data_IF_364248298643
#
_entry.id   IF_364248298643
#
_cell.length_a   1.000
_cell.length_b   1.000
_cell.length_c   1.000
_cell.angle_alpha   90.00
_cell.angle_beta   90.00
_cell.angle_gamma   90.00
#
_symmetry.space_group_name_H-M   'P 1'
#
loop_
_entity.id
_entity.type
_entity.pdbx_description
1 polymer ?
#
# COMPACT_ATOMS: atom_id res chain seq x y z
N UNK A 1 19.22 5.47 -0.03
CA UNK A 1 17.75 5.80 -0.84
C UNK A 1 16.60 5.68 0.51
N UNK A 2 16.27 7.19 0.86
CA UNK A 2 15.24 7.33 2.08
C UNK A 2 13.90 7.04 1.83
N UNK A 3 13.52 5.81 1.68
CA UNK A 3 11.87 5.06 1.62
C UNK A 3 11.38 5.51 2.93
N UNK A 4 12.00 5.82 4.14
CA UNK A 4 11.89 5.29 5.09
C UNK A 4 9.96 6.09 5.36
N UNK A 5 9.04 5.99 4.80
CA UNK A 5 7.78 5.92 5.42
C UNK A 5 7.58 5.52 7.23
N UNK A 6 7.18 6.59 7.97
CA UNK A 6 7.18 5.98 9.30
C UNK A 6 6.18 4.76 9.68
N UNK A 7 5.75 3.98 10.16
CA UNK A 7 4.91 2.59 10.11
C UNK A 7 3.71 3.57 10.85
N UNK A 8 4.30 4.28 11.66
CA UNK A 8 2.83 5.38 12.76
C UNK A 8 1.91 6.13 11.24
N UNK A 9 2.47 7.04 10.16
CA UNK A 9 2.19 7.80 9.37
C UNK A 9 0.64 6.55 8.77
N UNK A 10 1.85 5.65 8.14
CA UNK A 10 0.94 4.31 7.60
C UNK A 10 -0.48 3.60 8.31
N UNK A 11 0.10 4.07 9.65
CA UNK A 11 -1.38 3.18 10.62
C UNK A 11 -2.35 4.26 11.13
N UNK A 12 -1.62 5.37 10.88
CA UNK A 12 -2.53 6.82 11.09
C UNK A 12 -3.50 6.46 9.79
N UNK A 13 -3.21 6.14 8.39
CA UNK A 13 -3.80 6.23 7.27
C UNK A 13 -4.55 5.47 7.10
N UNK A 14 -4.39 4.18 7.92
CA UNK A 14 -5.08 3.32 8.26
C UNK A 14 -6.31 3.31 8.89
N UNK A 15 -6.08 4.04 9.85
CA UNK A 15 -7.18 4.23 10.58
C UNK A 15 -8.03 5.33 10.39
N UNK A 16 -8.07 6.24 9.47
CA UNK A 16 -8.28 7.15 8.58
C UNK A 16 -9.37 6.19 7.62
N UNK A 17 -8.92 5.98 6.54
CA UNK A 17 -9.52 5.00 5.69
C UNK A 17 -10.53 4.10 6.49
N UNK A 18 -10.38 3.09 7.73
CA UNK A 18 -10.95 2.37 8.42
C UNK A 18 -12.44 3.36 9.00
N UNK A 19 -11.98 4.63 9.57
CA UNK A 19 -13.12 5.29 10.22
C UNK A 19 -13.87 6.62 8.96
N UNK A 20 -12.83 7.11 7.54
CA UNK A 20 -13.89 7.78 6.83
C UNK A 20 -14.37 6.86 5.57
N UNK A 21 -14.08 5.79 5.41
CA UNK A 21 -14.10 4.68 4.23
C UNK A 21 -15.30 4.15 4.82
N UNK A 22 -16.18 3.99 3.33
CA UNK A 22 -17.32 2.37 3.70
C UNK A 22 -16.68 0.99 3.69
N UNK A 23 -16.69 0.49 5.03
CA UNK A 23 -16.69 -0.77 5.74
C UNK A 23 -17.67 -1.63 4.95
N UNK A 24 -17.14 -2.78 3.90
CA UNK A 24 -17.59 -3.52 3.13
C UNK A 24 -17.36 -5.17 3.87
N UNK A 25 -18.01 -5.63 4.76
CA UNK A 25 -17.58 -6.42 4.81
C UNK A 25 -16.39 -7.02 5.40
N UNK A 26 -15.12 -7.56 5.39
CA UNK A 26 -14.18 -7.58 6.02
C UNK A 26 -12.69 -6.19 5.35
N UNK A 27 -13.46 -5.64 4.45
CA UNK A 27 -12.58 -4.50 4.20
C UNK A 27 -13.10 -3.39 4.12
N UNK A 28 -12.18 -2.17 4.03
CA UNK A 28 -12.57 -0.53 4.23
C UNK A 28 -12.18 -0.12 3.11
N UNK A 29 -12.83 0.45 2.49
CA UNK A 29 -12.35 1.01 0.87
C UNK A 29 -12.97 2.89 1.16
N UNK A 30 -11.59 3.72 1.08
CA UNK A 30 -12.25 5.02 0.82
C UNK A 30 -11.32 5.46 -0.40
N UNK A 31 -12.21 5.86 -1.36
CA UNK A 31 -11.56 6.64 -2.30
C UNK A 31 -11.21 5.21 -3.48
N UNK A 32 -9.92 5.31 -3.81
CA UNK A 32 -9.26 3.91 -4.50
C UNK A 32 -8.38 3.31 -3.19
N UNK A 33 -7.98 3.42 -2.22
CA UNK A 33 -7.48 2.79 -1.10
C UNK A 33 -8.56 1.63 -0.82
N UNK A 34 -8.04 0.92 -0.58
CA UNK A 34 -8.99 -0.54 0.06
C UNK A 34 -8.04 -0.91 1.39
N UNK A 35 -8.51 -1.32 2.54
CA UNK A 35 -7.65 -1.68 3.73
C UNK A 35 -8.41 -3.10 4.25
N UNK A 36 -7.36 -3.67 4.09
CA UNK A 36 -7.90 -5.50 4.94
C UNK A 36 -7.12 -5.25 5.83
N UNK A 37 -7.69 -5.99 7.28
CA UNK A 37 -7.21 -6.76 8.59
C UNK A 37 -7.17 -8.05 8.25
N UNK A 38 -5.93 -8.45 8.59
CA UNK A 38 -5.68 -9.90 8.61
C UNK A 38 -6.80 -10.66 9.81
N UNK A 39 -7.24 -11.75 9.66
CA UNK A 39 -8.18 -12.80 10.42
C UNK A 39 -7.26 -12.34 11.67
N UNK A 40 -5.88 -12.83 12.16
CA UNK A 40 -4.87 -12.87 13.54
C UNK A 40 -5.24 -11.82 13.63
N UNK A 41 -5.28 -10.60 13.10
CA UNK A 41 -5.14 -8.78 13.39
C UNK A 41 -4.07 -8.80 14.03
N UNK A 42 -2.88 -9.54 13.34
CA UNK A 42 -1.74 -8.99 13.46
C UNK A 42 -1.21 -8.37 12.49
N UNK A 43 -1.92 -8.29 11.36
CA UNK A 43 -1.16 -7.12 9.93
C UNK A 43 -2.38 -6.64 9.38
N UNK A 44 -2.13 -5.40 8.81
CA UNK A 44 -2.94 -4.60 7.98
C UNK A 44 -2.60 -4.39 6.96
N UNK A 45 -3.27 -4.48 5.52
CA UNK A 45 -2.99 -4.76 4.89
C UNK A 45 -3.77 -3.20 3.80
N UNK A 46 -2.91 -2.50 2.60
CA UNK A 46 -3.36 -1.28 2.43
C UNK A 46 -3.33 -1.61 0.66
N UNK A 47 -4.05 -1.11 -0.13
CA UNK A 47 -3.93 -1.95 -1.41
C UNK A 47 -4.67 -0.70 -2.43
N UNK A 48 -3.95 -0.20 -3.41
CA UNK A 48 -4.43 0.37 -4.44
C UNK A 48 -4.51 -0.82 -5.95
N UNK A 49 -4.84 -0.06 -7.28
CA UNK A 49 -5.18 -0.92 -8.15
C UNK A 49 -3.91 -1.74 -8.62
N UNK A 50 -2.65 -0.69 -8.29
CA UNK A 50 -1.48 -1.43 -8.81
C UNK A 50 -0.09 -1.95 -7.70
N UNK A 51 -0.54 -1.18 -6.73
CA UNK A 51 0.41 -1.98 -5.13
C UNK A 51 -0.08 -1.66 -4.07
N UNK A 52 0.38 -3.33 -3.69
CA UNK A 52 -0.03 -3.61 -2.27
C UNK A 52 0.49 -3.28 -1.25
N UNK A 53 0.61 -2.95 -0.13
CA UNK A 53 1.53 -2.76 1.31
C UNK A 53 0.99 -3.78 2.19
N UNK A 54 1.49 -4.13 2.83
CA UNK A 54 1.76 -4.75 4.12
C UNK A 54 2.13 -4.60 5.39
N UNK A 55 1.69 -4.13 6.28
CA UNK A 55 1.95 -3.33 7.76
C UNK A 55 1.83 -4.59 8.56
N UNK A 56 2.76 -5.09 9.43
CA UNK A 56 3.19 -5.89 10.40
C UNK A 56 3.41 -5.22 11.79
N UNK A 57 2.85 -5.43 12.48
CA UNK A 57 2.87 -4.79 14.46
C UNK A 57 4.28 -5.17 14.62
N UNK A 58 5.52 -5.54 13.97
CA UNK A 58 6.52 -5.21 14.40
C UNK A 58 7.49 -4.23 13.90
N UNK A 59 6.62 -2.99 13.15
CA UNK A 59 7.19 -2.22 12.65
C UNK A 59 7.99 -2.52 11.19
N UNK A 60 7.19 -3.59 10.55
CA UNK A 60 7.55 -3.63 9.44
C UNK A 60 6.98 -3.81 8.44
N UNK A 61 7.49 -3.19 7.15
CA UNK A 61 6.15 -3.19 6.01
C UNK A 61 6.66 -3.70 5.08
N UNK A 62 6.10 -4.73 4.06
CA UNK A 62 6.41 -5.02 2.70
C UNK A 62 5.41 -3.90 1.16
N UNK A 63 5.83 -3.58 0.35
CA UNK A 63 5.09 -3.34 -0.76
C UNK A 63 5.26 -4.54 -1.77
N UNK A 64 4.22 -4.80 -2.56
CA UNK A 64 4.06 -5.83 -3.18
C UNK A 64 2.98 -5.17 -4.72
N UNK A 65 3.62 -5.26 -5.79
CA UNK A 65 3.95 -4.31 -6.92
C UNK A 65 3.65 -5.63 -7.69
N UNK A 66 2.57 -5.63 -9.14
CA UNK A 66 2.12 -6.18 -10.38
C UNK A 66 3.23 -6.69 -10.99
N UNK A 67 4.19 -6.07 -11.00
CA UNK A 67 5.39 -6.58 -11.64
C UNK A 67 6.98 -7.36 -11.22
N UNK A 68 6.05 -7.83 -9.84
CA UNK A 68 6.99 -9.20 -9.49
C UNK A 68 6.33 -10.53 -9.60
N UNK A 69 5.54 -10.04 -11.07
CA UNK A 69 5.22 -11.72 -11.61
C UNK A 69 6.00 -11.41 -12.63
N UNK A 70 6.88 -12.53 -12.92
CA UNK A 70 7.73 -12.68 -14.25
C UNK A 70 7.03 -13.07 -15.30
N UNK A 71 5.86 -13.36 -15.64
CA UNK A 71 5.24 -13.71 -16.70
C UNK A 71 4.30 -12.61 -17.08
N UNK A 72 4.57 -10.91 -16.52
CA UNK A 72 3.95 -10.01 -17.14
C UNK A 72 4.68 -9.22 -17.89
N UNK A 73 6.03 -9.66 -17.70
CA UNK A 73 7.39 -8.37 -17.66
C UNK A 73 7.98 -8.88 -19.05
N UNK A 74 7.56 -9.34 -20.31
CA UNK A 74 7.73 -9.80 -21.43
C UNK A 74 8.26 -8.39 -22.31
N UNK A 75 9.72 -8.85 -22.40
CA UNK A 75 10.13 -7.63 -23.10
C UNK A 75 11.04 -6.35 -21.95
N UNK A 76 11.15 -6.56 -20.84
CA UNK A 76 11.63 -5.45 -19.77
C UNK A 76 12.90 -5.85 -19.37
N UNK A 77 13.74 -4.81 -19.04
CA UNK A 77 14.89 -5.02 -18.72
C UNK A 77 14.74 -5.14 -17.07
N UNK A 78 15.72 -5.83 -16.62
CA UNK A 78 15.63 -5.43 -14.91
C UNK A 78 15.82 -4.35 -14.14
N UNK A 79 16.45 -3.45 -14.93
CA UNK A 79 16.38 -1.65 -14.39
C UNK A 79 14.80 -1.44 -14.74
N UNK A 80 14.22 -1.18 -16.24
CA UNK A 80 13.25 -1.19 -16.33
C UNK A 80 11.95 -1.44 -15.15
N UNK A 81 12.38 -2.84 -14.90
CA UNK A 81 10.99 -3.39 -13.68
C UNK A 81 11.38 -2.57 -12.40
N UNK A 82 12.68 -2.12 -12.00
CA UNK A 82 12.64 -1.65 -10.55
C UNK A 82 12.15 -0.20 -10.45
N UNK A 83 12.74 0.66 -11.68
CA UNK A 83 12.12 1.67 -12.19
C UNK A 83 10.52 2.27 -11.73
N UNK A 84 9.78 0.76 -12.92
CA UNK A 84 8.40 1.01 -12.87
C UNK A 84 7.96 0.80 -11.35
N UNK A 85 8.31 -0.40 -10.48
CA UNK A 85 7.92 -0.67 -9.36
C UNK A 85 8.16 0.53 -8.66
N UNK A 86 9.56 0.99 -8.32
CA UNK A 86 9.76 2.43 -7.49
C UNK A 86 8.56 3.80 -7.92
N UNK A 87 8.42 3.97 -9.36
CA UNK A 87 7.72 4.89 -9.44
C UNK A 87 5.76 4.40 -8.79
N UNK A 88 5.61 3.14 -8.94
CA UNK A 88 4.49 2.95 -8.72
C UNK A 88 4.49 2.99 -7.19
N UNK A 89 5.23 2.48 -6.39
CA UNK A 89 5.35 2.39 -4.71
C UNK A 89 5.46 4.11 -4.52
N UNK A 90 6.27 5.01 -5.23
CA UNK A 90 6.25 6.47 -4.58
C UNK A 90 4.97 7.23 -5.26
N UNK A 91 4.23 6.65 -5.99
CA UNK A 91 2.67 7.34 -6.46
C UNK A 91 1.98 6.69 -5.46
N UNK A 92 1.83 5.39 -5.35
CA UNK A 92 1.34 4.86 -3.80
C UNK A 92 1.70 5.66 -2.61
N UNK A 93 2.41 5.90 -1.99
CA UNK A 93 2.91 6.38 -1.21
C UNK A 93 2.47 7.98 -1.49
N UNK A 94 2.56 8.72 -2.14
CA UNK A 94 2.05 10.32 -2.08
C UNK A 94 0.64 10.03 -2.00
N UNK A 95 -0.11 9.07 -2.49
CA UNK A 95 -1.99 9.05 -2.69
C UNK A 95 -2.19 9.06 -0.73
N UNK A 96 -1.85 7.74 -0.07
CA UNK A 96 -1.61 7.85 1.18
C UNK A 96 -1.35 9.16 2.17
N UNK A 97 -0.05 9.81 2.01
CA UNK A 97 0.44 11.12 2.40
C UNK A 97 -1.02 12.31 2.03
N UNK A 98 -1.34 12.01 0.67
CA UNK A 98 -2.23 13.37 0.62
C UNK A 98 -3.54 13.58 1.06
N UNK A 99 -3.78 11.61 1.71
CA UNK A 99 -5.25 11.08 2.52
C UNK A 99 -5.12 11.33 3.91
N UNK A 100 -3.88 11.48 4.06
CA UNK A 100 -3.32 11.90 5.89
C UNK A 100 -3.16 13.33 5.83
N UNK A 101 -3.08 13.69 5.26
CA UNK A 101 -3.12 15.57 5.49
C UNK A 101 -4.83 15.76 4.78
N UNK A 102 -5.52 15.53 3.94
CA UNK A 102 -7.09 15.39 3.69
C UNK A 102 -8.34 15.15 4.97
N UNK A 103 -7.71 14.37 5.71
CA UNK A 103 -8.70 13.77 7.18
C UNK A 103 -8.36 13.79 8.74
#
# INVERSE_FOLDING_TARGET
MKNSVDVRTLLSVYEKVKTQGQRKDNQCKLEDITCTESLDGYSVSLADDNVSLDINFHNTYHFHTDNDNPETTINQTTADIHNNNEAQVQAFLKKLMELDERY
#
